data_IF_908068990567
#
_entry.id   IF_908068990567
#
_cell.length_a   1.000
_cell.length_b   1.000
_cell.length_c   1.000
_cell.angle_alpha   90.00
_cell.angle_beta   90.00
_cell.angle_gamma   90.00
#
_symmetry.space_group_name_H-M   'P 1'
#
loop_
_entity.id
_entity.type
_entity.pdbx_description
1 polymer ?
#
# COMPACT_ATOMS: atom_id res chain seq x y z
N UNK A 1 -40.50 13.43 10.58
CA UNK A 1 -39.96 14.14 11.15
C UNK A 1 -38.44 13.66 11.83
N UNK A 2 -38.38 12.69 12.38
CA UNK A 2 -37.34 12.30 13.30
C UNK A 2 -36.07 12.00 12.15
N UNK A 3 -36.51 11.43 10.84
CA UNK A 3 -35.52 10.72 10.08
C UNK A 3 -34.53 12.56 9.46
N UNK A 4 -35.06 12.93 8.92
CA UNK A 4 -34.81 14.62 8.20
C UNK A 4 -33.76 14.86 9.78
N UNK A 5 -33.85 15.03 10.99
CA UNK A 5 -33.00 15.68 11.90
C UNK A 5 -32.09 14.59 12.32
N UNK A 6 -31.94 13.19 11.96
CA UNK A 6 -30.90 12.74 11.81
C UNK A 6 -30.03 12.47 11.10
N UNK A 7 -29.73 12.63 9.74
CA UNK A 7 -29.57 13.22 8.76
C UNK A 7 -28.70 14.65 8.71
N UNK A 8 -29.52 15.48 8.94
CA UNK A 8 -28.79 16.97 9.44
C UNK A 8 -27.70 17.26 10.76
N UNK A 9 -28.29 16.13 11.54
CA UNK A 9 -27.26 15.93 12.42
C UNK A 9 -25.71 15.26 12.15
N UNK A 10 -26.13 13.78 10.89
CA UNK A 10 -24.73 13.25 11.18
C UNK A 10 -24.26 14.24 9.67
N UNK A 11 -24.92 14.85 8.46
CA UNK A 11 -24.11 16.21 8.09
C UNK A 11 -23.62 17.33 8.31
N UNK A 12 -24.04 17.85 10.00
CA UNK A 12 -22.99 18.65 10.33
C UNK A 12 -21.83 17.95 11.59
N UNK A 13 -22.02 16.86 11.52
CA UNK A 13 -21.04 15.99 12.51
C UNK A 13 -19.81 15.66 11.46
N UNK A 14 -20.19 15.30 10.01
CA UNK A 14 -19.43 15.16 8.97
C UNK A 14 -18.45 16.76 8.56
N UNK A 15 -19.48 17.59 8.51
CA UNK A 15 -18.78 18.74 8.13
C UNK A 15 -17.43 19.23 8.93
N UNK A 16 -18.29 19.02 10.71
CA UNK A 16 -17.29 19.50 11.63
C UNK A 16 -15.74 18.28 11.47
N UNK A 17 -15.95 17.08 11.32
CA UNK A 17 -14.92 16.34 11.50
C UNK A 17 -14.38 16.83 9.89
N UNK A 18 -14.08 17.18 8.98
CA UNK A 18 -13.64 17.85 7.80
C UNK A 18 -13.24 18.88 7.59
N UNK A 19 -13.36 19.84 8.25
CA UNK A 19 -13.40 20.96 9.01
C UNK A 19 -11.85 21.16 9.86
N UNK A 20 -12.39 19.78 11.01
CA UNK A 20 -10.78 19.61 11.77
C UNK A 20 -9.81 19.31 11.42
N UNK A 21 -10.34 17.96 10.11
CA UNK A 21 -9.37 17.40 9.41
C UNK A 21 -8.50 18.19 8.95
N UNK A 22 -9.16 19.80 8.10
CA UNK A 22 -8.29 20.29 7.30
C UNK A 22 -7.83 22.23 8.37
N UNK A 23 -8.62 21.56 9.77
CA UNK A 23 -7.53 22.66 10.08
C UNK A 23 -6.35 22.11 10.95
N UNK A 24 -5.74 20.79 11.23
CA UNK A 24 -5.20 19.65 11.29
C UNK A 24 -4.60 19.51 10.87
N UNK A 25 -4.51 19.50 9.54
CA UNK A 25 -3.68 18.46 8.49
C UNK A 25 -3.78 17.27 8.71
N UNK A 26 -5.10 16.67 8.97
CA UNK A 26 -5.19 15.47 9.31
C UNK A 26 -5.88 14.59 8.07
N UNK A 27 -5.08 14.65 6.70
CA UNK A 27 -5.47 13.74 5.87
C UNK A 27 -4.57 12.53 5.41
N UNK A 28 -3.67 11.99 6.42
CA UNK A 28 -3.69 10.54 5.89
C UNK A 28 -3.74 9.55 7.13
N UNK A 29 -3.48 8.13 6.65
CA UNK A 29 -3.95 7.18 7.40
C UNK A 29 -3.13 6.09 8.19
N UNK A 30 -2.37 6.47 9.19
CA UNK A 30 -1.28 6.06 9.99
C UNK A 30 -1.42 3.97 9.99
N UNK A 31 -0.74 3.40 9.73
CA UNK A 31 -0.76 1.99 9.74
C UNK A 31 -0.10 1.46 10.69
N UNK A 32 -0.49 0.82 11.61
CA UNK A 32 0.14 0.28 12.58
C UNK A 32 0.30 -1.03 12.52
N UNK A 33 1.33 -1.57 12.45
CA UNK A 33 1.60 -3.45 11.76
C UNK A 33 1.75 -4.20 13.42
N UNK A 34 1.27 -5.55 13.46
CA UNK A 34 1.47 -6.12 14.86
C UNK A 34 0.94 -7.47 14.24
N UNK A 35 1.90 -8.49 15.14
CA UNK A 35 2.19 -10.00 15.36
C UNK A 35 0.41 -10.45 15.58
N UNK A 36 -0.03 -11.39 14.53
CA UNK A 36 -1.40 -12.07 15.01
C UNK A 36 -1.60 -13.25 15.28
N UNK A 37 -2.05 -13.98 15.71
CA UNK A 37 -2.66 -15.31 15.58
C UNK A 37 -3.35 -15.93 14.83
N UNK A 38 -4.09 -15.35 14.34
CA UNK A 38 -5.30 -15.03 13.64
C UNK A 38 -5.53 -15.06 12.00
N UNK A 39 -6.03 -16.15 11.49
CA UNK A 39 -6.20 -15.89 9.85
C UNK A 39 -6.68 -14.30 9.34
N UNK A 40 -5.77 -13.92 8.24
CA UNK A 40 -6.13 -12.68 7.64
C UNK A 40 -7.22 -13.25 6.31
N UNK A 41 -7.19 -14.15 6.34
CA UNK A 41 -7.65 -14.24 4.90
C UNK A 41 -9.12 -13.30 4.37
N UNK A 42 -8.60 -12.86 3.28
CA UNK A 42 -9.57 -11.17 2.46
C UNK A 42 -9.99 -10.82 3.81
N UNK A 43 -8.95 -10.00 4.65
CA UNK A 43 -8.57 -9.06 5.55
C UNK A 43 -7.27 -8.15 5.04
N UNK A 44 -7.36 -6.66 5.82
CA UNK A 44 -6.01 -5.97 5.78
C UNK A 44 -5.25 -6.55 6.37
N UNK A 45 -3.72 -7.17 5.78
CA UNK A 45 -2.61 -7.68 6.59
C UNK A 45 -1.51 -6.82 5.19
N UNK A 46 -0.75 -6.98 6.36
CA UNK A 46 0.99 -6.49 5.96
C UNK A 46 1.52 -7.92 5.46
N UNK A 47 2.37 -8.44 4.66
CA UNK A 47 3.00 -9.76 4.46
C UNK A 47 1.98 -10.54 4.16
N UNK A 48 2.94 -12.02 4.38
CA UNK A 48 1.91 -13.39 3.99
C UNK A 48 1.19 -12.95 2.62
N UNK A 49 0.22 -14.46 2.07
CA UNK A 49 0.27 -14.78 0.79
C UNK A 49 -1.25 -13.43 0.58
N UNK A 50 -1.25 -12.75 -0.73
CA UNK A 50 -2.35 -12.08 -1.16
C UNK A 50 -3.81 -12.53 -1.60
N UNK A 51 -4.41 -12.35 -1.06
CA UNK A 51 -5.85 -13.35 -1.38
C UNK A 51 -6.58 -12.62 -2.89
N UNK A 52 -6.25 -13.03 -3.86
CA UNK A 52 -6.44 -12.54 -5.07
C UNK A 52 -7.73 -13.18 -5.59
N UNK A 53 -8.92 -12.85 -6.14
CA UNK A 53 -9.88 -12.90 -7.06
C UNK A 53 -9.11 -13.38 -8.10
N UNK A 54 -9.80 -14.42 -9.16
CA UNK A 54 -9.57 -15.50 -9.83
C UNK A 54 -9.51 -14.85 -11.24
N UNK A 55 -9.57 -13.85 -11.55
CA UNK A 55 -8.88 -12.99 -12.71
C UNK A 55 -7.95 -12.09 -12.52
N UNK A 56 -7.28 -12.08 -11.50
CA UNK A 56 -6.04 -10.99 -11.36
C UNK A 56 -4.80 -12.21 -10.90
N UNK A 57 -3.83 -11.56 -11.98
CA UNK A 57 -2.38 -12.20 -11.70
C UNK A 57 -1.89 -12.16 -10.74
N UNK A 58 -0.48 -12.43 -10.14
CA UNK A 58 0.33 -12.08 -9.46
C UNK A 58 1.12 -11.63 -10.09
N UNK A 59 1.55 -9.95 -9.59
CA UNK A 59 2.65 -9.32 -10.58
C UNK A 59 4.03 -9.84 -10.79
N UNK A 60 4.92 -10.13 -11.83
CA UNK A 60 5.68 -10.56 -11.91
C UNK A 60 6.32 -9.77 -13.04
N UNK A 61 8.04 -9.71 -12.95
CA UNK A 61 8.50 -8.62 -13.79
C UNK A 61 9.64 -9.55 -14.31
N UNK A 62 9.91 -9.13 -15.86
CA UNK A 62 10.78 -9.60 -16.71
C UNK A 62 12.00 -9.10 -16.77
N UNK A 63 13.00 -10.07 -16.68
CA UNK A 63 14.36 -9.75 -16.49
C UNK A 63 15.25 -10.55 -17.66
N UNK A 64 16.48 -10.06 -17.78
CA UNK A 64 17.19 -10.82 -18.88
C UNK A 64 18.44 -11.02 -17.92
N UNK A 65 18.74 -12.50 -18.22
CA UNK A 65 19.84 -13.52 -16.41
C UNK A 65 20.98 -13.20 -17.70
N UNK A 66 22.09 -13.83 -16.73
CA UNK A 66 23.35 -13.45 -16.90
C UNK A 66 23.58 -14.51 -18.35
N UNK A 67 22.76 -15.64 -18.60
CA UNK A 67 22.81 -15.75 -20.08
C UNK A 67 21.91 -15.36 -21.34
N UNK A 68 21.29 -14.18 -20.95
CA UNK A 68 20.57 -13.41 -21.92
C UNK A 68 19.37 -14.01 -22.24
N UNK A 69 18.96 -14.94 -20.86
CA UNK A 69 17.49 -15.26 -21.56
C UNK A 69 16.91 -14.59 -20.66
N UNK A 70 15.35 -14.37 -20.98
CA UNK A 70 14.15 -13.65 -20.47
C UNK A 70 13.48 -14.52 -19.36
N UNK A 71 13.49 -14.07 -18.42
CA UNK A 71 12.88 -15.23 -17.04
C UNK A 71 11.88 -14.09 -16.67
N UNK A 72 11.18 -14.63 -15.79
CA UNK A 72 9.79 -13.78 -14.96
C UNK A 72 10.29 -14.02 -13.61
N UNK A 73 10.79 -12.74 -12.46
CA UNK A 73 10.60 -12.38 -11.52
C UNK A 73 9.36 -12.14 -10.61
N UNK A 74 8.44 -12.96 -9.26
CA UNK A 74 7.60 -12.40 -8.95
C UNK A 74 8.01 -11.13 -7.84
N UNK A 75 7.21 -9.59 -7.88
CA UNK A 75 7.34 -9.23 -6.77
C UNK A 75 6.92 -9.11 -5.65
N UNK A 76 7.78 -8.85 -4.51
CA UNK A 76 7.49 -8.93 -3.44
C UNK A 76 5.81 -8.32 -2.48
N UNK A 77 5.17 -9.05 -2.30
CA UNK A 77 3.51 -8.83 -1.89
C UNK A 77 4.23 -7.95 -0.42
N UNK A 78 3.29 -6.52 -0.47
CA UNK A 78 3.73 -6.00 0.76
C UNK A 78 2.42 -6.45 1.86
N UNK A 79 1.36 -5.78 1.48
CA UNK A 79 0.21 -5.53 2.10
C UNK A 79 -1.11 -5.58 0.89
N UNK A 80 -2.44 -5.89 1.60
CA UNK A 80 -3.47 -5.75 1.05
C UNK A 80 -4.68 -5.04 2.06
N UNK A 81 -5.36 -4.07 1.73
CA UNK A 81 -6.09 -3.08 3.08
C UNK A 81 -7.51 -3.39 1.75
N UNK A 82 -7.98 -3.52 3.12
CA UNK A 82 -9.86 -3.97 2.75
C UNK A 82 -10.04 -2.43 2.96
N UNK A 83 -10.65 -1.75 2.13
CA UNK A 83 -11.21 -0.49 1.60
C UNK A 83 -12.56 -0.07 2.80
N UNK A 84 -13.05 -0.80 3.29
CA UNK A 84 -13.93 -0.65 4.45
C UNK A 84 -13.22 -0.63 5.72
N UNK A 85 -12.15 -1.08 5.64
CA UNK A 85 -11.61 -0.64 7.25
C UNK A 85 -10.79 0.74 6.99
N UNK A 86 -10.38 1.59 5.94
CA UNK A 86 -9.87 2.77 5.96
C UNK A 86 -11.06 3.78 5.46
N UNK A 87 -12.17 3.09 5.44
CA UNK A 87 -13.27 4.32 4.82
C UNK A 87 -13.32 5.59 6.16
N UNK A 88 -13.62 4.68 7.75
CA UNK A 88 -13.55 5.96 8.56
C UNK A 88 -12.91 7.22 8.47
N UNK A 89 -11.73 6.52 8.04
CA UNK A 89 -10.36 7.81 8.06
C UNK A 89 -10.40 8.28 7.05
N UNK A 90 -10.74 8.32 5.86
CA UNK A 90 -10.27 8.74 4.13
C UNK A 90 -11.84 9.51 4.25
N UNK A 91 -11.59 11.03 5.23
CA UNK A 91 -12.34 11.83 4.95
C UNK A 91 -12.88 12.80 3.72
N UNK A 92 -11.87 12.72 2.96
CA UNK A 92 -11.81 13.29 1.50
C UNK A 92 -12.49 12.31 0.59
N UNK A 93 -12.39 11.37 0.88
CA UNK A 93 -13.06 10.23 -0.53
C UNK A 93 -11.60 9.76 -1.57
N UNK A 94 -10.76 9.90 -1.25
CA UNK A 94 -9.82 9.94 -2.31
C UNK A 94 -9.41 8.13 -2.84
N UNK A 95 -9.81 6.99 -1.52
CA UNK A 95 -9.72 5.72 -1.80
C UNK A 95 -11.13 5.14 -1.95
N UNK A 96 -11.05 4.37 -2.80
CA UNK A 96 -12.26 3.29 -2.47
C UNK A 96 -12.88 3.02 -0.85
N UNK A 97 -13.79 2.82 -0.70
CA UNK A 97 -14.33 2.78 0.62
C UNK A 97 -15.05 1.07 0.52
N UNK A 98 -15.17 0.33 -0.36
CA UNK A 98 -15.12 -0.94 -0.23
C UNK A 98 -14.51 -1.45 -1.27
N UNK A 99 -13.95 -3.01 -1.38
CA UNK A 99 -13.41 -3.92 -2.15
C UNK A 99 -12.05 -3.91 -1.61
N UNK A 100 -10.73 -4.36 -2.47
CA UNK A 100 -9.24 -4.52 -1.81
C UNK A 100 -8.31 -4.35 -2.61
N UNK A 101 -7.23 -3.23 -1.92
CA UNK A 101 -5.95 -2.65 -2.44
C UNK A 101 -4.81 -3.57 -2.18
N UNK A 102 -4.57 -3.87 -3.19
CA UNK A 102 -2.99 -4.61 -3.28
C UNK A 102 -1.87 -3.83 -3.38
N UNK A 103 -0.60 -4.51 -2.62
CA UNK A 103 0.61 -3.04 -3.16
C UNK A 103 1.83 -4.24 -2.84
N UNK A 104 2.55 -4.37 -4.37
CA UNK A 104 3.31 -4.87 -4.56
C UNK A 104 4.97 -3.87 -5.15
N UNK A 105 6.04 -4.98 -4.72
CA UNK A 105 7.17 -3.54 -5.08
C UNK A 105 8.47 -4.77 -5.13
N UNK A 106 9.65 -4.22 -6.00
CA UNK A 106 10.63 -5.10 -6.05
C UNK A 106 11.56 -4.61 -4.67
N UNK A 107 11.36 -4.96 -4.05
CA UNK A 107 11.90 -4.78 -2.58
C UNK A 107 12.74 -5.75 -1.88
N UNK A 108 13.14 -6.89 -2.70
CA UNK A 108 13.66 -7.83 -1.79
C UNK A 108 14.85 -8.04 -0.95
N UNK A 109 15.54 -6.99 -1.59
CA UNK A 109 17.00 -6.70 -1.33
C UNK A 109 16.69 -5.55 0.18
N UNK A 110 15.93 -5.37 0.64
CA UNK A 110 15.32 -4.46 1.58
C UNK A 110 14.57 -5.07 2.67
N UNK A 111 14.54 -6.34 2.71
CA UNK A 111 13.97 -7.36 3.14
C UNK A 111 14.64 -8.34 3.67
N UNK A 112 16.18 -8.13 2.89
CA UNK A 112 17.14 -9.42 3.60
C UNK A 112 17.37 -10.30 2.40
N UNK A 113 16.83 -10.24 1.21
CA UNK A 113 16.51 -11.23 0.20
C UNK A 113 17.00 -10.96 -0.64
N UNK A 114 17.79 -11.79 -1.27
CA UNK A 114 18.54 -11.30 -3.03
C UNK A 114 17.58 -11.15 -4.31
N UNK A 115 17.78 -10.20 -5.01
CA UNK A 115 17.32 -10.06 -6.36
C UNK A 115 17.79 -9.42 -7.69
N UNK A 116 17.28 -10.60 -8.21
CA UNK A 116 17.74 -10.12 -9.57
C UNK A 116 17.32 -9.01 -10.08
N UNK A 117 16.32 -8.21 -10.02
CA UNK A 117 16.03 -6.49 -9.96
C UNK A 117 16.88 -5.87 -9.60
N UNK A 118 17.28 -4.87 -10.82
CA UNK A 118 17.97 -3.54 -10.06
C UNK A 118 17.00 -2.45 -9.87
N UNK A 119 17.38 -1.91 -8.04
CA UNK A 119 16.86 -1.26 -7.46
C UNK A 119 17.63 0.19 -7.73
N UNK A 120 17.14 1.40 -7.52
CA UNK A 120 17.56 2.59 -7.65
C UNK A 120 17.65 3.67 -6.36
N UNK A 121 17.96 4.69 -6.01
CA UNK A 121 17.44 5.50 -5.06
C UNK A 121 16.27 6.76 -5.95
N UNK A 122 15.61 6.89 -6.00
CA UNK A 122 14.64 8.28 -6.88
C UNK A 122 13.08 6.84 -7.12
N UNK A 123 13.09 7.37 -8.38
CA UNK A 123 11.89 7.38 -9.19
C UNK A 123 11.89 6.02 -9.50
N UNK A 124 11.61 5.15 -9.51
CA UNK A 124 11.05 3.41 -10.02
C UNK A 124 10.34 3.37 -10.93
N UNK A 125 10.50 2.63 -12.29
CA UNK A 125 9.77 1.91 -13.23
C UNK A 125 8.20 1.10 -12.86
N UNK A 126 7.10 1.83 -13.34
CA UNK A 126 5.82 1.04 -12.77
C UNK A 126 5.84 -0.39 -12.84
N UNK A 127 6.79 -0.76 -13.26
CA UNK A 127 6.42 -2.17 -13.38
C UNK A 127 7.22 -2.81 -11.89
N UNK A 128 8.24 -1.71 -11.62
CA UNK A 128 8.71 -2.46 -10.21
C UNK A 128 7.74 -1.93 -9.12
N UNK A 129 6.63 -1.43 -8.97
CA UNK A 129 5.66 -1.18 -8.36
C UNK A 129 4.85 -1.16 -8.38
N UNK A 130 3.73 -1.93 -8.17
CA UNK A 130 2.28 -1.89 -8.89
C UNK A 130 1.17 -2.42 -7.91
N UNK A 131 0.35 -1.52 -7.85
CA UNK A 131 -1.17 -1.77 -7.42
C UNK A 131 -2.23 -1.74 -8.26
N UNK A 132 -2.85 -3.17 -7.35
CA UNK A 132 -3.81 -3.64 -7.89
C UNK A 132 -5.05 -3.09 -7.07
N UNK A 133 -6.09 -3.53 -7.45
CA UNK A 133 -7.34 -2.82 -7.01
C UNK A 133 -8.90 -4.56 -7.56
N UNK A 134 -9.34 -5.07 -6.45
CA UNK A 134 -10.79 -5.20 -6.29
C UNK A 134 -11.78 -4.85 -5.99
N UNK A 135 -12.91 -4.48 -7.15
CA UNK A 135 -13.74 -3.79 -6.46
C UNK A 135 -14.96 -4.62 -5.46
N UNK A 136 -14.63 -5.74 -5.40
CA UNK A 136 -15.33 -6.81 -4.67
C UNK A 136 -14.27 -7.81 -3.72
N UNK A 137 -15.06 -7.81 -2.74
CA UNK A 137 -14.42 -9.56 -1.91
C UNK A 137 -15.27 -10.43 -1.49
N UNK A 138 -14.57 -11.63 -2.19
CA UNK A 138 -15.55 -12.49 -1.77
C UNK A 138 -14.50 -13.60 -1.21
N UNK A 139 -15.05 -14.13 -0.15
CA UNK A 139 -14.26 -15.39 0.76
C UNK A 139 -14.38 -16.75 0.01
N UNK A 140 -15.64 -16.91 -0.94
CA UNK A 140 -15.93 -18.28 -1.79
C UNK A 140 -14.96 -18.41 -2.90
N UNK A 141 -14.50 -17.16 -3.27
CA UNK A 141 -13.63 -17.20 -4.68
C UNK A 141 -12.22 -16.77 -4.69
N UNK A 142 -11.94 -15.94 -3.89
CA UNK A 142 -10.69 -15.23 -3.56
C UNK A 142 -9.95 -16.64 -3.12
N UNK A 143 -8.48 -16.76 -3.76
CA UNK A 143 -7.18 -17.76 -3.09
C UNK A 143 -6.84 -16.88 -2.72
N UNK A 144 -6.16 -17.68 -1.79
CA UNK A 144 -4.40 -17.19 -1.20
C UNK A 144 -3.55 -17.72 -2.34
N UNK A 145 -2.52 -16.79 -2.98
CA UNK A 145 -1.67 -17.40 -3.93
C UNK A 145 -0.27 -17.32 -3.29
N UNK A 146 0.08 -18.52 -3.02
CA UNK A 146 1.39 -19.02 -2.79
C UNK A 146 2.55 -18.84 -3.71
N UNK A 147 3.24 -18.41 -2.92
CA UNK A 147 4.64 -18.20 -4.11
C UNK A 147 5.52 -19.76 -3.10
N UNK A 148 6.43 -20.55 -3.82
CA UNK A 148 7.64 -21.50 -2.98
C UNK A 148 8.60 -21.50 -3.94
N UNK A 149 9.55 -21.84 -3.07
CA UNK A 149 11.47 -21.92 -3.72
C UNK A 149 11.42 -23.16 -4.60
N UNK A 150 12.29 -23.62 -4.91
CA UNK A 150 12.19 -24.57 -5.15
C UNK A 150 12.19 -25.98 -5.09
N UNK A 151 12.37 -26.25 -3.16
CA UNK A 151 12.45 -26.87 -2.18
C UNK A 151 10.63 -27.40 -2.23
N UNK A 152 10.15 -26.48 -2.73
CA UNK A 152 8.02 -25.77 -1.94
C UNK A 152 8.44 -25.34 -0.64
N UNK A 153 8.72 -24.97 -0.49
CA UNK A 153 9.21 -24.05 0.75
C UNK A 153 8.43 -22.73 0.58
N UNK A 154 7.26 -22.24 1.12
CA UNK A 154 6.23 -20.73 1.46
C UNK A 154 7.63 -19.77 0.86
N UNK A 155 7.68 -18.54 0.11
CA UNK A 155 8.23 -17.33 0.60
C UNK A 155 7.83 -16.70 0.95
N UNK A 156 6.35 -16.55 1.35
CA UNK A 156 6.16 -15.57 2.12
C UNK A 156 6.00 -15.40 3.68
N UNK A 157 6.66 -14.38 4.03
CA UNK A 157 6.85 -13.45 5.77
C UNK A 157 5.54 -13.74 6.41
N UNK A 158 5.75 -14.10 8.22
CA UNK A 158 4.10 -14.57 8.06
C UNK A 158 3.23 -12.90 8.40
N UNK A 159 2.27 -13.49 7.99
CA UNK A 159 0.94 -12.32 8.04
C UNK A 159 0.73 -11.82 9.18
N UNK A 160 0.62 -10.54 8.99
CA UNK A 160 0.79 -9.06 9.99
C UNK A 160 -1.10 -8.62 10.33
N UNK A 161 -1.15 -8.44 11.15
CA UNK A 161 -2.55 -7.21 11.28
C UNK A 161 -2.43 -5.91 11.09
N UNK A 162 -2.89 -5.03 10.69
CA UNK A 162 -2.86 -3.73 10.23
C UNK A 162 -3.73 -2.65 11.21
N UNK A 163 -3.68 -2.10 11.88
CA UNK A 163 -4.32 -0.88 12.71
C UNK A 163 -4.31 0.06 11.86
N UNK A 164 -5.30 0.80 11.70
CA UNK A 164 -5.66 2.33 10.90
C UNK A 164 -6.10 3.12 11.95
N UNK A 165 -5.25 4.69 11.61
CA UNK A 165 -5.90 5.55 12.97
C UNK A 165 -5.71 7.15 11.28
N UNK A 166 -6.03 8.19 12.33
CA UNK A 166 -5.61 9.36 11.58
C UNK A 166 -4.66 9.78 11.61
N UNK A 167 -3.89 10.81 10.85
CA UNK A 167 -2.73 11.20 11.18
C UNK A 167 -2.09 12.02 10.57
N UNK A 168 -1.08 13.49 10.73
CA UNK A 168 -0.52 14.08 9.96
C UNK A 168 -0.56 14.24 7.92
N UNK A 169 -0.93 14.18 7.55
CA UNK A 169 -0.19 14.23 6.09
C UNK A 169 1.07 14.24 5.46
N UNK A 170 1.94 14.93 6.57
CA UNK A 170 3.06 14.36 6.46
C UNK A 170 3.82 13.37 7.31
N UNK A 171 3.10 12.70 8.35
CA UNK A 171 3.82 11.93 9.38
C UNK A 171 4.51 10.66 9.05
N UNK A 172 5.64 10.54 9.77
CA UNK A 172 6.63 9.74 9.53
C UNK A 172 5.82 8.01 9.40
N UNK A 173 6.78 6.77 9.23
CA UNK A 173 6.47 5.51 9.12
C UNK A 173 4.96 5.26 8.55
N UNK A 174 4.81 3.95 8.32
CA UNK A 174 3.95 3.46 7.55
C UNK A 174 2.20 4.34 7.20
N UNK A 175 2.07 4.78 6.22
CA UNK A 175 1.22 5.73 5.79
C UNK A 175 0.27 5.20 4.62
N UNK A 176 -1.06 5.41 4.70
CA UNK A 176 -1.66 6.04 3.48
C UNK A 176 -2.21 7.23 3.16
N UNK A 177 -1.84 7.33 1.66
CA UNK A 177 -2.26 9.52 1.58
C UNK A 177 -1.28 10.18 2.16
N UNK A 178 -1.62 11.38 1.76
CA UNK A 178 -1.03 12.76 2.33
C UNK A 178 0.10 12.21 1.36
N UNK A 179 1.43 13.67 2.11
CA UNK A 179 2.51 13.66 1.21
C UNK A 179 3.37 13.25 1.81
N UNK A 180 4.50 12.78 1.25
CA UNK A 180 5.57 12.14 1.47
C UNK A 180 6.64 12.84 2.78
N UNK A 181 7.17 11.98 3.87
CA UNK A 181 7.56 12.74 5.08
C UNK A 181 8.47 13.62 4.83
N UNK A 182 9.56 13.30 3.48
CA UNK A 182 10.75 13.65 2.65
C UNK A 182 10.56 14.85 2.24
N UNK A 183 10.25 16.58 2.61
CA UNK A 183 9.86 17.35 1.70
C UNK A 183 10.55 17.37 -0.33
N UNK A 184 11.63 16.89 -0.13
CA UNK A 184 12.68 16.89 -1.29
C UNK A 184 11.81 15.92 -2.48
N UNK A 185 11.41 14.63 -1.78
CA UNK A 185 10.51 13.71 -2.38
C UNK A 185 8.89 14.41 -3.29
N UNK A 186 8.34 15.87 -1.84
CA UNK A 186 7.25 16.45 -2.13
C UNK A 186 7.57 17.05 -3.41
N UNK A 187 8.69 17.73 -3.04
CA UNK A 187 9.16 19.08 -4.52
C UNK A 187 9.55 18.66 -5.67
N UNK A 188 10.04 17.38 -5.70
CA UNK A 188 10.46 16.28 -7.04
C UNK A 188 8.79 15.87 -7.67
N UNK A 189 7.95 15.63 -6.93
CA UNK A 189 6.50 15.23 -7.70
C UNK A 189 5.55 15.91 -7.29
N UNK A 190 5.83 17.18 -7.31
CA UNK A 190 4.76 18.18 -6.50
C UNK A 190 2.74 17.85 -6.97
N UNK A 191 2.99 17.32 -7.98
CA UNK A 191 0.83 16.46 -8.43
C UNK A 191 0.97 15.27 -7.97
N UNK A 192 2.05 14.97 -7.38
CA UNK A 192 1.52 13.20 -6.70
C UNK A 192 1.11 13.30 -5.10
N UNK A 193 0.67 12.35 -4.83
CA UNK A 193 0.37 11.92 -3.53
C UNK A 193 0.90 10.85 -3.15
N UNK A 194 1.47 10.35 -1.86
CA UNK A 194 1.62 9.58 -1.52
C UNK A 194 0.71 8.37 -1.42
N UNK A 195 0.57 7.11 -1.81
CA UNK A 195 -0.25 6.17 -1.93
C UNK A 195 -0.38 5.01 -0.90
N UNK A 196 0.84 4.93 -0.79
CA UNK A 196 1.32 4.07 0.62
C UNK A 196 3.02 4.69 0.82
N UNK A 197 3.27 5.00 1.66
CA UNK A 197 4.79 5.13 2.26
C UNK A 197 4.71 4.18 3.22
N UNK A 198 6.41 3.24 3.18
CA UNK A 198 6.65 2.74 3.56
C UNK A 198 8.00 2.85 4.63
N UNK A 199 8.25 2.75 5.94
CA UNK A 199 9.26 3.59 6.84
C UNK A 199 9.94 2.25 6.61
N UNK A 200 11.20 2.14 7.60
CA UNK A 200 12.12 1.02 8.06
C UNK A 200 11.65 0.65 9.67
N UNK A 201 11.60 -0.28 9.11
CA UNK A 201 10.95 -1.13 10.36
C UNK A 201 11.54 -2.78 11.03
N UNK A 202 12.77 -2.83 12.06
CA UNK A 202 13.25 -3.52 13.12
C UNK A 202 12.39 -4.87 12.48
N UNK A 203 10.47 -4.91 12.90
CA UNK A 203 10.29 -6.20 13.41
C UNK A 203 9.47 -6.32 12.35
N UNK A 204 9.37 -5.72 11.12
CA UNK A 204 9.21 -6.60 9.31
C UNK A 204 9.77 -6.47 8.59
N UNK A 205 11.48 -6.54 9.21
CA UNK A 205 12.86 -6.35 8.72
C UNK A 205 13.04 -5.93 7.53
N UNK A 206 12.62 -4.58 7.19
CA UNK A 206 12.25 -3.42 6.08
C UNK A 206 13.62 -2.76 6.62
N UNK A 207 14.41 -2.49 5.81
CA UNK A 207 15.58 -1.42 6.09
C UNK A 207 15.63 -0.85 4.39
N UNK A 208 15.47 0.45 4.33
CA UNK A 208 15.83 1.24 3.07
C UNK A 208 17.48 1.92 3.21
N UNK A 209 18.13 1.70 3.32
CA UNK A 209 19.79 2.05 3.14
C UNK A 209 20.01 2.55 4.71
N UNK A 210 20.22 3.83 4.48
CA UNK A 210 20.41 4.62 6.07
C UNK A 210 19.46 5.65 5.60
N UNK A 211 17.87 4.95 6.90
CA UNK A 211 16.83 6.09 7.67
C UNK A 211 15.95 6.49 5.83
N UNK A 212 16.24 5.16 5.32
CA UNK A 212 15.28 5.92 3.98
C UNK A 212 13.54 5.32 4.19
N UNK A 213 12.94 5.42 3.24
CA UNK A 213 11.31 5.45 2.75
C UNK A 213 11.16 4.81 1.53
N UNK A 214 10.22 4.22 1.57
CA UNK A 214 9.86 4.02 0.04
C UNK A 214 8.33 4.33 -0.41
N UNK A 215 7.75 4.74 -1.36
CA UNK A 215 6.85 5.75 -1.46
C UNK A 215 6.47 5.12 -2.69
N UNK A 216 4.67 4.34 -2.81
CA UNK A 216 3.71 4.17 -3.80
C UNK A 216 3.31 5.94 -4.37
N UNK A 217 3.76 6.07 -5.26
CA UNK A 217 3.14 7.34 -5.57
C UNK A 217 2.54 7.27 -7.09
N UNK A 218 1.20 8.24 -6.64
CA UNK A 218 0.57 8.31 -7.78
C UNK A 218 0.19 9.89 -8.06
N UNK A 219 -0.09 10.46 -9.44
CA UNK A 219 -0.50 11.52 -9.73
C UNK A 219 -2.03 11.81 -8.71
N UNK A 220 -2.41 13.04 -8.26
CA UNK A 220 -3.82 13.27 -7.68
C UNK A 220 -4.93 13.18 -8.74
N UNK A 221 -4.60 13.38 -10.19
CA UNK A 221 -5.84 13.16 -10.78
C UNK A 221 -5.63 11.53 -11.37
N UNK A 222 -5.08 10.61 -11.59
CA UNK A 222 -5.01 9.25 -11.58
C UNK A 222 -5.74 8.97 -10.54
N UNK A 223 -5.27 9.21 -8.81
CA UNK A 223 -6.06 8.62 -7.99
C UNK A 223 -7.49 8.97 -7.73
N UNK A 224 -7.87 10.08 -8.16
CA UNK A 224 -9.36 10.36 -8.62
C UNK A 224 -10.03 9.57 -9.61
N UNK A 225 -9.33 9.21 -10.75
CA UNK A 225 -10.12 8.53 -11.78
C UNK A 225 -9.96 6.51 -11.30
N UNK A 226 -8.87 6.42 -9.68
CA UNK A 226 -8.84 4.83 -9.42
C UNK A 226 -8.21 4.10 -10.56
N UNK A 227 -6.94 4.79 -10.86
CA UNK A 227 -5.94 4.36 -12.28
C UNK A 227 -4.97 3.88 -11.51
N UNK A 228 -4.90 3.01 -11.05
CA UNK A 228 -3.74 2.06 -10.03
C UNK A 228 -2.85 1.35 -11.14
N UNK A 229 -3.11 1.78 -11.95
CA UNK A 229 -1.89 1.40 -13.42
C UNK A 229 -0.84 2.51 -13.66
N UNK A 230 -1.14 3.41 -12.72
CA UNK A 230 -0.07 4.50 -12.70
C UNK A 230 0.89 5.06 -11.74
N UNK A 231 0.58 4.05 -10.68
CA UNK A 231 1.62 3.87 -9.32
C UNK A 231 2.82 3.81 -9.84
N UNK A 232 3.94 4.30 -8.96
CA UNK A 232 4.82 4.15 -9.22
C UNK A 232 5.83 4.15 -7.87
N UNK A 233 6.91 3.58 -7.69
CA UNK A 233 7.75 3.22 -6.81
C UNK A 233 8.46 4.32 -6.54
N UNK A 234 8.96 5.33 -5.58
CA UNK A 234 10.01 5.85 -5.50
C UNK A 234 10.65 5.69 -3.78
N UNK A 235 12.01 5.34 -4.02
CA UNK A 235 12.57 5.30 -2.84
C UNK A 235 13.88 6.37 -2.38
N UNK A 236 13.72 6.94 -1.71
CA UNK A 236 14.38 7.82 -0.84
C UNK A 236 15.07 7.06 0.36
N UNK A 237 16.47 7.83 0.51
CA UNK A 237 17.72 7.74 2.00
C UNK A 237 18.45 8.99 1.73
N UNK A 238 18.78 9.15 3.52
CA UNK A 238 19.58 10.14 3.19
C UNK A 238 21.32 10.09 3.20
#
# INVERSE_FOLDING_TARGET
MFIVSRLQNYKKVLNNLILFAYIYGIMAIKLSVKKTSSSLFCCSKWWGNPDLPPQMEYPVMKYENEEGEQEEYPLTFVCQIDCADIAPYDTEGKLPHEGMLYFFAAIDDYVGYESPLQTHLGKWDKQLAVVKYSKTVNMETFNSCILVDDEDNELAEPEMAIEFRSCEDNADGHKLLGVPFFDDVAEQNPDCESLLQIDEDDELGIRFHDSGMFNFMIKGSDLGFGNWKRAFGYLHSL
#
